data_IF_579501310334
#
_entry.id   IF_579501310334
#
_cell.length_a   1.000
_cell.length_b   1.000
_cell.length_c   1.000
_cell.angle_alpha   90.00
_cell.angle_beta   90.00
_cell.angle_gamma   90.00
#
_symmetry.space_group_name_H-M   'P 1'
#
loop_
_entity.id
_entity.type
_entity.pdbx_description
1 polymer ?
#
# COMPACT_ATOMS: atom_id res chain seq x y z
N UNK A 1 24.02 -51.76 17.72
CA UNK A 1 24.44 -51.45 16.58
C UNK A 1 22.93 -50.80 15.72
N UNK A 2 22.86 -49.50 16.21
CA UNK A 2 22.02 -48.98 15.44
C UNK A 2 22.32 -47.72 14.29
N UNK A 3 21.84 -47.62 13.13
CA UNK A 3 22.08 -46.77 12.22
C UNK A 3 20.61 -46.41 11.59
N UNK A 4 20.54 -45.14 11.25
CA UNK A 4 19.37 -44.12 10.68
C UNK A 4 19.18 -43.15 11.65
N UNK A 5 19.17 -41.91 10.93
CA UNK A 5 19.26 -41.25 9.86
C UNK A 5 19.89 -40.24 9.80
N UNK A 6 20.44 -39.64 8.44
CA UNK A 6 19.67 -38.74 7.65
C UNK A 6 20.27 -37.04 7.92
N UNK A 7 21.00 -36.92 7.29
CA UNK A 7 21.03 -35.26 7.50
C UNK A 7 20.04 -34.47 6.41
N UNK A 8 19.70 -33.55 7.09
CA UNK A 8 18.55 -32.64 5.97
C UNK A 8 19.77 -31.89 5.39
N UNK A 9 19.81 -31.99 3.64
CA UNK A 9 20.28 -31.55 2.59
C UNK A 9 19.26 -30.01 2.85
N UNK A 10 20.18 -28.94 3.42
CA UNK A 10 20.11 -27.21 2.75
C UNK A 10 19.60 -27.57 1.28
N UNK A 11 18.33 -27.21 0.78
CA UNK A 11 17.77 -26.80 -0.37
C UNK A 11 18.59 -25.49 -0.83
N UNK A 12 19.57 -24.92 -0.79
CA UNK A 12 19.83 -23.92 -1.33
C UNK A 12 19.19 -23.50 -2.56
N UNK A 13 17.98 -22.57 -2.68
CA UNK A 13 17.38 -22.22 -4.19
C UNK A 13 18.24 -20.76 -4.08
N UNK A 14 18.95 -21.09 -5.04
CA UNK A 14 19.00 -19.34 -5.76
C UNK A 14 18.35 -19.07 -6.96
N UNK A 15 17.93 -17.55 -6.28
CA UNK A 15 17.07 -16.76 -7.21
C UNK A 15 17.77 -16.46 -8.20
N UNK A 16 17.60 -17.10 -9.49
CA UNK A 16 18.11 -15.95 -10.24
C UNK A 16 17.54 -14.78 -10.48
N UNK A 17 18.18 -13.83 -10.32
CA UNK A 17 17.60 -12.33 -10.49
C UNK A 17 17.74 -11.99 -12.44
N UNK A 18 16.01 -12.11 -12.67
CA UNK A 18 15.99 -11.82 -14.28
C UNK A 18 16.52 -10.27 -14.08
N UNK A 19 17.78 -9.90 -15.12
CA UNK A 19 17.79 -8.33 -15.27
C UNK A 19 16.60 -7.83 -16.00
N UNK A 20 15.90 -7.27 -15.68
CA UNK A 20 14.63 -6.55 -16.08
C UNK A 20 15.62 -5.19 -16.60
N UNK A 21 14.91 -4.81 -17.73
CA UNK A 21 15.18 -3.62 -18.75
C UNK A 21 14.62 -2.48 -17.73
N UNK A 22 15.58 -1.32 -17.44
CA UNK A 22 15.44 -0.39 -16.29
C UNK A 22 13.87 0.14 -16.37
N UNK A 23 12.75 -0.15 -15.37
CA UNK A 23 12.23 -0.13 -15.53
C UNK A 23 11.34 1.71 -15.62
N UNK A 24 10.66 2.09 -16.37
CA UNK A 24 10.06 2.86 -16.53
C UNK A 24 9.44 3.45 -15.32
N UNK A 25 9.97 5.09 -14.96
CA UNK A 25 10.02 5.35 -13.82
C UNK A 25 8.30 5.60 -13.36
N UNK A 26 8.13 4.91 -12.03
CA UNK A 26 6.52 4.72 -11.67
C UNK A 26 6.06 6.16 -11.58
N UNK A 27 4.91 6.57 -12.06
CA UNK A 27 4.12 7.48 -11.57
C UNK A 27 3.87 7.38 -9.79
N UNK A 28 3.54 8.70 -9.22
CA UNK A 28 3.48 8.70 -8.02
C UNK A 28 1.60 8.81 -8.17
N UNK A 29 1.04 8.30 -7.25
CA UNK A 29 -0.31 8.36 -6.69
C UNK A 29 -0.76 8.02 -5.94
N UNK A 30 -1.45 9.02 -5.53
CA UNK A 30 -2.49 8.86 -3.91
C UNK A 30 -4.00 8.52 -4.20
N UNK A 31 -4.26 7.32 -3.60
CA UNK A 31 -5.45 6.41 -3.41
C UNK A 31 -6.17 7.35 -2.33
N UNK A 32 -7.85 7.60 -2.66
CA UNK A 32 -8.35 8.01 -1.41
C UNK A 32 -9.46 6.67 -1.51
N UNK A 33 -9.48 6.09 -0.12
CA UNK A 33 -10.37 4.94 0.35
C UNK A 33 -11.87 5.06 0.73
N UNK A 34 -12.65 4.70 0.24
CA UNK A 34 -13.79 4.72 1.16
C UNK A 34 -14.69 3.91 1.74
N UNK A 35 -14.07 2.46 1.77
CA UNK A 35 -14.45 1.53 2.60
C UNK A 35 -15.32 0.40 1.92
N UNK A 36 -15.56 1.09 0.66
CA UNK A 36 -16.98 0.50 -0.32
C UNK A 36 -17.89 1.34 -0.14
N UNK A 37 -18.11 2.31 0.85
CA UNK A 37 -18.78 3.22 0.62
C UNK A 37 -19.20 4.91 0.46
N UNK A 38 -18.46 5.14 -0.81
CA UNK A 38 -18.23 6.24 -1.44
C UNK A 38 -19.22 7.39 -1.25
N UNK A 39 -19.22 8.86 -0.98
CA UNK A 39 -20.14 9.78 -0.78
C UNK A 39 -20.81 9.74 -2.13
N UNK A 40 -22.24 9.87 -1.95
CA UNK A 40 -23.07 9.36 -3.64
C UNK A 40 -22.77 10.50 -4.42
N UNK A 41 -22.58 12.18 -4.08
CA UNK A 41 -22.48 13.29 -4.84
C UNK A 41 -21.21 12.87 -5.75
N UNK A 42 -20.35 12.03 -4.84
CA UNK A 42 -18.81 12.00 -5.89
C UNK A 42 -19.20 10.72 -6.86
N UNK A 43 -19.84 10.04 -6.28
CA UNK A 43 -20.31 9.04 -7.47
C UNK A 43 -21.22 9.32 -8.86
N UNK A 44 -21.94 10.41 -8.17
CA UNK A 44 -23.05 11.00 -9.62
C UNK A 44 -22.43 12.36 -10.33
N UNK A 45 -21.09 12.96 -9.71
CA UNK A 45 -20.18 13.78 -10.72
C UNK A 45 -19.59 13.26 -11.80
N UNK A 46 -19.44 13.91 -13.36
CA UNK A 46 -18.58 13.18 -13.79
C UNK A 46 -17.06 13.26 -13.68
N UNK A 47 -16.13 12.40 -13.94
CA UNK A 47 -14.89 12.44 -13.98
C UNK A 47 -14.21 13.40 -14.18
N UNK A 48 -14.58 14.19 -14.88
CA UNK A 48 -13.97 15.46 -15.79
C UNK A 48 -13.95 16.41 -13.79
N UNK A 49 -15.28 16.88 -13.28
CA UNK A 49 -15.62 17.35 -12.62
C UNK A 49 -14.85 17.01 -11.09
N UNK A 50 -14.40 15.79 -10.98
CA UNK A 50 -13.43 15.28 -10.17
C UNK A 50 -12.38 15.91 -10.10
N UNK A 51 -11.66 15.83 -11.57
CA UNK A 51 -10.33 16.27 -11.65
C UNK A 51 -10.07 18.05 -11.72
N UNK A 52 -10.93 18.68 -12.59
CA UNK A 52 -11.32 20.01 -11.93
C UNK A 52 -11.03 20.30 -10.73
N UNK A 53 -12.38 19.77 -10.01
CA UNK A 53 -12.61 19.99 -8.50
C UNK A 53 -11.21 19.89 -7.57
N UNK A 54 -10.45 19.14 -8.11
CA UNK A 54 -9.06 18.74 -7.90
C UNK A 54 -7.77 19.64 -7.56
N UNK A 55 -7.89 19.78 -9.10
CA UNK A 55 -7.12 20.78 -10.22
C UNK A 55 -7.36 22.90 -9.61
N UNK A 56 -8.76 22.89 -9.33
CA UNK A 56 -8.80 24.46 -9.00
C UNK A 56 -8.38 24.17 -7.51
N UNK A 57 -8.86 23.08 -6.79
CA UNK A 57 -7.82 23.55 -5.29
C UNK A 57 -6.28 24.21 -5.40
N UNK A 58 -5.80 23.25 -6.31
CA UNK A 58 -4.04 23.51 -6.10
C UNK A 58 -3.78 25.48 -6.53
N UNK A 59 -4.77 25.97 -7.55
CA UNK A 59 -4.54 27.27 -8.26
C UNK A 59 -5.08 28.33 -6.58
N UNK A 60 -5.76 27.47 -5.90
CA UNK A 60 -6.09 28.69 -4.58
C UNK A 60 -4.98 28.45 -3.56
N UNK A 61 -4.14 27.48 -3.46
CA UNK A 61 -3.03 27.56 -2.23
C UNK A 61 -1.80 28.00 -2.52
N UNK A 62 -1.02 28.53 -2.31
CA UNK A 62 -0.51 28.90 -3.12
C UNK A 62 1.41 28.11 -2.57
N UNK A 63 1.36 27.41 -1.43
CA UNK A 63 1.83 26.45 -1.61
C UNK A 63 1.93 25.14 -2.15
N UNK A 64 0.93 24.84 -2.92
CA UNK A 64 0.75 23.84 -3.89
C UNK A 64 1.08 24.46 -5.28
N UNK A 65 1.07 25.59 -5.41
CA UNK A 65 0.95 25.91 -6.83
C UNK A 65 2.28 25.69 -7.96
N UNK A 66 2.90 24.52 -7.99
CA UNK A 66 4.04 23.98 -8.40
C UNK A 66 3.80 22.47 -8.48
N UNK A 67 2.82 21.68 -7.87
CA UNK A 67 2.13 20.19 -7.92
C UNK A 67 1.81 20.54 -9.25
N UNK A 68 1.68 19.14 -10.24
CA UNK A 68 1.10 18.85 -11.19
C UNK A 68 0.32 17.53 -11.03
N UNK A 69 -1.24 17.72 -11.08
CA UNK A 69 -1.83 16.55 -11.16
C UNK A 69 -2.12 16.12 -12.93
N UNK A 70 -1.73 14.82 -12.98
CA UNK A 70 -1.94 14.39 -14.37
C UNK A 70 -2.90 13.46 -14.76
N UNK A 71 -3.72 13.38 -13.59
CA UNK A 71 -5.48 12.93 -13.75
C UNK A 71 -6.02 12.30 -12.08
N UNK A 72 -7.29 12.58 -12.35
CA UNK A 72 -8.10 12.07 -11.21
C UNK A 72 -8.72 11.12 -11.74
N UNK A 73 -9.43 9.58 -11.44
CA UNK A 73 -10.53 9.02 -11.70
C UNK A 73 -10.63 7.96 -10.62
N UNK A 74 -11.74 7.33 -10.85
CA UNK A 74 -12.62 6.10 -9.84
C UNK A 74 -12.24 4.82 -10.75
N UNK A 75 -11.33 4.05 -9.50
CA UNK A 75 -11.01 2.92 -9.89
C UNK A 75 -12.26 1.60 -9.67
N UNK A 76 -11.61 0.29 -10.46
CA UNK A 76 -13.23 -0.94 -10.42
C UNK A 76 -13.56 -1.02 -9.12
N UNK A 77 -12.84 -0.60 -8.05
CA UNK A 77 -12.49 -0.96 -6.61
C UNK A 77 -13.63 0.53 -6.00
N UNK A 78 -14.22 1.38 -6.77
CA UNK A 78 -14.58 2.10 -6.10
C UNK A 78 -14.11 3.47 -5.05
N UNK A 79 -12.80 3.22 -5.40
CA UNK A 79 -11.52 4.16 -4.75
C UNK A 79 -11.02 5.49 -5.90
N UNK A 80 -10.50 6.73 -5.49
CA UNK A 80 -10.03 7.32 -6.30
C UNK A 80 -8.84 7.28 -6.46
N UNK A 81 -8.18 7.32 -7.60
CA UNK A 81 -6.86 7.64 -7.63
C UNK A 81 -6.19 8.94 -7.95
N UNK A 82 -5.56 9.74 -7.51
CA UNK A 82 -5.01 10.97 -8.55
C UNK A 82 -3.48 10.40 -8.36
N UNK A 83 -3.06 10.59 -9.75
CA UNK A 83 -1.64 10.49 -10.60
C UNK A 83 -1.06 11.73 -10.61
N UNK A 84 0.11 12.00 -10.20
CA UNK A 84 1.14 12.81 -10.30
C UNK A 84 2.21 12.48 -11.38
N UNK A 85 3.02 13.61 -11.80
CA UNK A 85 4.50 13.10 -12.33
C UNK A 85 5.28 12.31 -11.42
N UNK A 86 5.95 11.86 -12.23
CA UNK A 86 6.80 11.09 -11.72
C UNK A 86 8.61 11.53 -10.99
N UNK A 87 8.61 11.00 -9.66
CA UNK A 87 9.34 11.75 -8.58
C UNK A 87 9.03 13.11 -7.76
N UNK A 88 7.39 12.87 -7.56
CA UNK A 88 7.16 13.84 -6.84
C UNK A 88 7.17 13.04 -5.66
N UNK A 89 7.67 14.00 -4.49
CA UNK A 89 7.73 13.34 -3.08
C UNK A 89 6.99 13.02 -2.22
N UNK A 90 6.81 11.85 -1.55
CA UNK A 90 5.76 11.45 -0.51
C UNK A 90 5.48 12.50 0.48
N UNK A 91 6.49 13.24 0.74
CA UNK A 91 6.38 14.48 1.67
C UNK A 91 5.03 15.58 0.95
N UNK A 92 5.34 15.17 -0.03
CA UNK A 92 5.03 16.79 -0.64
C UNK A 92 2.98 15.69 -1.12
N UNK A 93 2.89 14.85 -1.29
CA UNK A 93 1.39 13.82 -1.76
C UNK A 93 0.82 14.09 -0.13
N UNK A 94 1.47 13.61 0.94
CA UNK A 94 0.76 13.63 2.47
C UNK A 94 0.46 15.08 2.54
N UNK A 95 1.17 15.96 2.41
CA UNK A 95 1.08 17.61 2.63
C UNK A 95 -0.51 18.07 2.01
N UNK A 96 -0.46 17.18 0.77
CA UNK A 96 -2.07 17.50 -0.03
C UNK A 96 -3.15 16.73 0.78
N UNK A 97 -2.85 15.78 1.28
CA UNK A 97 -4.37 15.18 2.06
C UNK A 97 -5.17 16.11 2.27
N UNK A 98 -4.63 17.00 3.72
CA UNK A 98 -5.78 17.86 4.35
C UNK A 98 -6.73 18.95 3.05
N UNK A 99 -5.96 19.56 2.13
CA UNK A 99 -6.31 20.73 1.12
C UNK A 99 -7.66 19.40 0.25
N UNK A 100 -7.12 18.13 -0.63
CA UNK A 100 -7.66 17.64 -1.21
C UNK A 100 -8.92 16.71 -0.29
N UNK A 101 -8.90 16.58 0.53
CA UNK A 101 -10.31 16.21 1.88
C UNK A 101 -11.24 17.60 1.71
N UNK A 102 -10.32 19.10 2.06
CA UNK A 102 -11.41 19.97 1.86
C UNK A 102 -12.01 20.11 0.32
N UNK A 103 -11.47 20.16 -0.56
CA UNK A 103 -11.33 20.55 -1.37
C UNK A 103 -13.19 19.44 -2.36
N UNK A 104 -12.94 17.98 -2.05
CA UNK A 104 -13.93 16.76 -1.95
C UNK A 104 -14.83 16.97 -1.04
N UNK A 105 -14.98 17.65 -0.21
CA UNK A 105 -15.75 17.42 0.93
C UNK A 105 -15.73 16.40 2.10
N UNK A 106 -14.92 15.78 1.97
CA UNK A 106 -14.79 14.35 2.77
C UNK A 106 -14.61 14.47 3.90
N UNK A 107 -14.74 13.26 4.89
CA UNK A 107 -14.78 13.09 6.03
C UNK A 107 -13.32 12.60 6.84
N UNK A 108 -13.25 13.30 7.92
CA UNK A 108 -11.51 12.45 8.43
C UNK A 108 -11.11 11.31 8.62
N UNK A 109 -12.40 10.62 8.55
CA UNK A 109 -12.16 9.09 8.71
C UNK A 109 -11.85 8.55 7.09
N UNK A 110 -12.03 9.40 6.05
CA UNK A 110 -11.56 8.56 4.67
C UNK A 110 -10.13 8.51 4.40
N UNK A 111 -9.73 7.36 4.43
CA UNK A 111 -7.88 7.30 4.54
C UNK A 111 -7.62 7.76 2.83
N UNK A 112 -7.11 8.38 3.23
CA UNK A 112 -6.12 8.54 2.04
C UNK A 112 -3.88 8.52 2.13
N UNK A 113 -3.64 7.06 1.21
CA UNK A 113 -2.60 6.41 0.97
C UNK A 113 -2.10 6.77 -0.25
N UNK A 114 -0.44 6.91 -0.12
CA UNK A 114 0.07 6.92 -1.39
C UNK A 114 0.25 5.32 -1.78
N UNK A 115 0.14 5.39 -3.05
CA UNK A 115 -0.25 3.84 -3.63
C UNK A 115 1.63 3.68 -4.18
N UNK A 116 2.08 3.15 -3.00
CA UNK A 116 3.22 2.28 -3.17
C UNK A 116 3.62 0.37 -3.64
N UNK A 117 4.10 0.54 -4.70
CA UNK A 117 4.57 -0.71 -5.50
C UNK A 117 4.42 -1.75 -4.38
N UNK A 118 3.79 -2.72 -4.10
CA UNK A 118 3.79 -4.03 -3.04
C UNK A 118 4.33 -4.75 -3.48
N UNK A 119 5.54 -5.00 -2.52
CA UNK A 119 6.62 -5.84 -2.86
C UNK A 119 5.88 -7.25 -1.89
N UNK A 120 6.35 -8.99 -2.40
CA UNK A 120 6.00 -9.67 -1.94
C UNK A 120 7.35 -10.36 -1.00
N UNK A 121 6.70 -10.52 0.38
CA UNK A 121 7.94 -11.20 1.16
C UNK A 121 7.67 -12.23 1.23
N UNK A 122 8.57 -13.42 1.34
CA UNK A 122 8.49 -14.80 1.58
C UNK A 122 9.16 -14.53 2.99
N UNK A 123 7.61 -14.87 4.29
CA UNK A 123 8.11 -15.22 5.46
C UNK A 123 7.95 -16.85 5.67
N UNK A 124 9.17 -17.20 6.36
CA UNK A 124 9.56 -19.02 6.52
C UNK A 124 9.21 -19.21 8.34
N UNK A 125 9.52 -20.59 8.74
CA UNK A 125 8.77 -20.74 9.83
C UNK A 125 8.11 -20.47 10.95
N UNK A 126 6.82 -19.61 9.77
CA UNK A 126 5.57 -19.47 11.08
C UNK A 126 5.09 -20.92 11.24
N UNK A 127 4.88 -20.79 12.30
CA UNK A 127 4.23 -21.89 13.02
C UNK A 127 2.96 -22.35 12.83
N UNK A 128 2.42 -23.76 12.11
CA UNK A 128 1.25 -24.38 11.39
C UNK A 128 0.96 -25.16 11.82
N UNK A 129 -0.48 -25.25 11.96
CA UNK A 129 -0.92 -26.71 13.01
C UNK A 129 -0.25 -28.25 12.28
N UNK A 130 0.46 -29.06 12.90
CA UNK A 130 0.84 -30.06 12.39
C UNK A 130 -0.35 -31.34 12.35
N UNK A 131 -1.36 -31.18 12.84
CA UNK A 131 -3.10 -31.89 11.91
C UNK A 131 -4.18 -31.05 12.14
N UNK A 132 -5.05 -31.25 11.70
CA UNK A 132 -6.48 -30.64 11.67
C UNK A 132 -7.17 -30.44 13.14
N UNK A 133 -6.58 -31.79 13.88
CA UNK A 133 -7.08 -31.81 15.49
C UNK A 133 -6.08 -31.29 16.23
N UNK A 134 -4.84 -30.71 15.66
CA UNK A 134 -3.87 -29.89 16.56
C UNK A 134 -4.31 -28.37 17.28
N UNK A 135 -3.69 -28.18 18.69
CA UNK A 135 -4.34 -26.98 19.10
C UNK A 135 -3.75 -25.62 18.24
N UNK A 136 -4.29 -24.88 18.27
CA UNK A 136 -3.83 -23.54 17.43
C UNK A 136 -2.82 -23.15 18.53
N UNK A 137 -2.00 -22.32 17.73
CA UNK A 137 -1.03 -21.03 18.18
C UNK A 137 -1.82 -20.12 19.00
N UNK A 138 -1.20 -20.23 19.99
CA UNK A 138 -1.82 -18.71 20.47
C UNK A 138 -1.36 -17.47 19.54
N UNK A 139 -2.24 -15.79 19.42
CA UNK A 139 -1.86 -15.00 18.66
C UNK A 139 -0.38 -14.37 18.91
N UNK A 140 -0.34 -15.00 20.34
CA UNK A 140 1.31 -14.22 20.69
C UNK A 140 1.92 -15.31 20.77
N UNK A 141 2.13 -16.57 20.46
CA UNK A 141 2.95 -17.50 20.06
C UNK A 141 3.29 -16.78 18.13
N UNK A 142 2.51 -16.88 17.42
CA UNK A 142 2.45 -16.19 16.34
C UNK A 142 3.12 -15.60 16.04
N UNK A 143 3.11 -14.01 16.61
CA UNK A 143 3.75 -12.54 17.12
C UNK A 143 4.68 -12.80 17.08
N UNK A 144 5.19 -13.14 18.31
CA UNK A 144 7.05 -13.99 18.78
C UNK A 144 7.35 -14.53 17.54
N UNK A 145 6.97 -15.48 17.10
CA UNK A 145 7.44 -16.17 15.58
C UNK A 145 7.67 -15.34 14.38
N UNK A 146 6.65 -14.47 14.41
CA UNK A 146 6.66 -13.37 13.25
C UNK A 146 8.22 -12.10 13.51
N UNK A 147 7.84 -12.24 15.00
CA UNK A 147 9.06 -10.81 15.03
C UNK A 147 10.56 -11.75 15.03
N UNK A 148 10.59 -12.69 15.24
CA UNK A 148 12.22 -13.42 14.96
C UNK A 148 11.93 -13.56 13.60
N UNK A 149 11.64 -12.88 12.89
CA UNK A 149 11.71 -13.62 11.11
C UNK A 149 12.66 -12.49 10.73
N UNK A 150 14.14 -12.52 10.32
CA UNK A 150 14.68 -11.56 9.50
C UNK A 150 14.30 -10.78 8.49
N UNK A 151 13.14 -11.17 7.86
CA UNK A 151 12.26 -10.26 6.73
C UNK A 151 11.66 -9.00 7.64
N UNK A 152 11.43 -9.20 8.72
CA UNK A 152 10.61 -8.21 9.72
C UNK A 152 10.76 -7.33 10.15
N UNK A 153 12.65 -7.09 10.55
CA UNK A 153 13.24 -6.44 11.29
C UNK A 153 13.47 -4.93 10.07
N UNK A 154 12.97 -4.64 9.20
CA UNK A 154 13.16 -4.03 8.41
C UNK A 154 11.83 -3.39 7.57
N UNK A 155 10.78 -4.13 8.36
CA UNK A 155 9.54 -3.42 8.42
C UNK A 155 8.95 -3.17 8.94
N UNK A 156 8.73 -1.38 8.88
CA UNK A 156 7.65 -0.28 9.81
C UNK A 156 6.73 -0.95 9.46
N UNK A 157 6.23 -1.60 10.31
CA UNK A 157 4.17 -1.58 10.38
C UNK A 157 4.11 -0.60 10.73
N UNK A 158 2.80 -0.26 9.94
CA UNK A 158 1.83 0.91 10.17
C UNK A 158 1.03 0.49 10.79
N UNK A 159 1.24 0.54 12.36
CA UNK A 159 0.41 0.24 13.55
C UNK A 159 -1.25 0.36 13.31
N UNK A 160 -1.33 -0.84 13.97
CA UNK A 160 -3.35 -0.74 13.90
C UNK A 160 -3.91 0.08 14.89
N UNK A 161 -4.80 0.62 13.94
CA UNK A 161 -5.59 1.81 14.37
C UNK A 161 -6.77 1.37 16.37
#
# INVERSE_FOLDING_TARGET
MFRLLGQPRALFFSLRQKSGAPAAPSTARLVIRFGGKPPQALCDAPQPDLFCKISSMLDVHPTHSSVVILGAHWNKSNNVIITFPPGTPDATLTDLCPAIRNALGLADSVVMSIDKRWTKLLVSSVPARLSENAPVFLESDVATSLARNPVMSGITTPRPA
#
